data_IF_714719109022
#
_entry.id   IF_714719109022
#
_cell.length_a   1.000
_cell.length_b   1.000
_cell.length_c   1.000
_cell.angle_alpha   90.00
_cell.angle_beta   90.00
_cell.angle_gamma   90.00
#
_symmetry.space_group_name_H-M   'P 1'
#
loop_
_entity.id
_entity.type
_entity.pdbx_description
1 polymer ?
#
# COMPACT_ATOMS: atom_id res chain seq x y z
N UNK A 1 2.48 -14.99 9.58
CA UNK A 1 2.74 -13.88 9.66
C UNK A 1 3.27 -12.77 8.92
N UNK A 2 2.42 -11.42 8.95
CA UNK A 2 3.32 -10.37 8.90
C UNK A 2 4.18 -9.65 9.04
N UNK A 3 4.90 -9.02 8.34
CA UNK A 3 6.11 -7.81 8.61
C UNK A 3 5.30 -6.80 10.00
N UNK A 4 6.01 -5.86 10.45
CA UNK A 4 5.68 -4.94 11.34
C UNK A 4 5.43 -3.14 10.46
N UNK A 5 5.40 -2.30 11.35
CA UNK A 5 5.09 -0.95 10.72
C UNK A 5 6.91 -0.70 10.93
N UNK A 6 6.67 -0.12 8.96
CA UNK A 6 7.97 -0.12 8.80
C UNK A 6 7.97 1.26 9.07
N UNK A 7 7.30 2.63 9.22
CA UNK A 7 7.43 3.84 9.97
C UNK A 7 8.28 3.74 11.16
N UNK A 8 7.85 2.96 12.01
CA UNK A 8 8.22 2.89 13.44
C UNK A 8 9.79 2.17 13.41
N UNK A 9 10.23 1.36 12.64
CA UNK A 9 10.84 0.68 12.52
C UNK A 9 12.24 1.82 11.81
N UNK A 10 11.75 2.19 11.08
CA UNK A 10 12.77 3.82 10.11
C UNK A 10 12.93 5.02 11.24
N UNK A 11 12.21 5.21 11.78
CA UNK A 11 12.00 6.22 12.60
C UNK A 11 12.64 5.71 14.16
N UNK A 12 13.06 4.44 14.50
CA UNK A 12 13.81 3.98 15.54
C UNK A 12 15.60 3.83 15.11
N UNK A 13 15.34 3.36 13.35
CA UNK A 13 16.59 3.83 13.25
C UNK A 13 17.39 5.38 12.93
N UNK A 14 16.41 5.97 13.34
CA UNK A 14 17.06 7.91 13.31
C UNK A 14 16.33 8.37 11.82
N UNK A 15 15.59 7.50 11.15
CA UNK A 15 15.03 8.31 9.44
C UNK A 15 13.93 9.10 9.96
N UNK A 16 14.11 10.75 9.45
CA UNK A 16 12.92 11.73 9.44
C UNK A 16 12.31 11.69 8.64
N UNK A 17 10.77 11.24 9.45
CA UNK A 17 9.43 11.02 8.74
C UNK A 17 8.62 11.96 8.81
N UNK A 18 9.33 13.36 8.71
CA UNK A 18 8.37 14.08 9.21
C UNK A 18 7.74 14.82 7.58
N UNK A 19 7.65 13.72 6.63
CA UNK A 19 7.15 14.24 5.18
C UNK A 19 6.11 13.15 4.96
N UNK A 20 5.09 13.97 4.48
CA UNK A 20 4.11 12.78 3.75
C UNK A 20 4.46 11.81 2.78
N UNK A 21 5.69 11.94 2.33
CA UNK A 21 6.04 10.64 1.35
C UNK A 21 7.19 10.42 1.90
N UNK A 22 7.16 10.34 3.32
CA UNK A 22 8.49 10.02 3.85
C UNK A 22 8.94 8.40 3.58
N UNK A 23 8.24 7.54 3.47
CA UNK A 23 8.53 5.90 2.73
C UNK A 23 9.18 6.12 1.33
N UNK A 24 9.02 7.11 0.65
CA UNK A 24 9.41 7.16 -0.35
C UNK A 24 10.34 7.78 -0.85
N UNK A 25 10.86 9.28 0.63
CA UNK A 25 12.00 9.92 0.62
C UNK A 25 13.06 8.69 0.95
N UNK A 26 12.60 8.07 2.07
CA UNK A 26 13.81 7.56 2.95
C UNK A 26 14.01 6.09 1.81
N UNK A 27 12.95 5.95 0.83
CA UNK A 27 13.76 4.78 -0.54
C UNK A 27 14.72 5.74 -1.41
N UNK A 28 14.34 6.74 -1.35
CA UNK A 28 15.27 7.51 -2.36
C UNK A 28 16.59 7.70 -1.51
N UNK A 29 16.27 8.14 -0.73
CA UNK A 29 17.96 8.90 0.20
C UNK A 29 18.39 7.53 0.85
N UNK A 30 18.24 6.76 1.18
CA UNK A 30 18.59 5.83 2.32
C UNK A 30 18.50 4.08 2.06
N UNK A 31 18.09 3.87 0.59
CA UNK A 31 17.29 2.74 0.86
C UNK A 31 17.70 1.10 1.67
N UNK A 32 19.26 1.32 2.35
CA UNK A 32 20.10 0.27 2.91
C UNK A 32 18.98 0.69 3.79
N UNK A 33 18.43 1.34 5.07
CA UNK A 33 17.81 1.24 6.38
C UNK A 33 16.36 0.82 5.61
N UNK A 34 15.71 0.93 4.79
CA UNK A 34 14.90 0.52 4.26
C UNK A 34 15.31 -1.31 4.27
N UNK A 35 16.03 -1.49 3.46
CA UNK A 35 16.68 -2.92 3.56
C UNK A 35 17.00 -3.63 4.93
N UNK A 36 17.74 -2.97 5.81
CA UNK A 36 17.59 -3.62 7.04
C UNK A 36 16.47 -3.57 7.77
N UNK A 37 15.38 -2.94 7.64
CA UNK A 37 13.97 -2.51 8.27
C UNK A 37 13.76 -3.99 7.60
N UNK A 38 13.23 -4.59 6.52
CA UNK A 38 12.93 -5.77 6.05
C UNK A 38 13.83 -7.24 6.60
N UNK A 39 14.84 -6.78 6.56
CA UNK A 39 16.01 -7.59 6.85
C UNK A 39 15.81 -8.28 8.82
N UNK A 40 15.16 -7.18 9.27
CA UNK A 40 15.12 -7.32 10.92
C UNK A 40 13.80 -7.93 10.64
N UNK A 41 12.32 -7.62 9.89
CA UNK A 41 11.30 -8.56 9.98
C UNK A 41 11.33 -9.47 9.24
N UNK A 42 12.25 -10.11 8.69
CA UNK A 42 12.50 -11.44 8.12
C UNK A 42 13.43 -12.43 9.56
N UNK A 43 14.34 -11.35 10.57
CA UNK A 43 14.69 -12.17 11.18
C UNK A 43 14.00 -12.45 12.33
N UNK A 44 12.86 -11.84 12.60
CA UNK A 44 11.58 -11.96 13.22
C UNK A 44 10.73 -12.91 12.96
N UNK A 45 10.90 -13.32 11.83
CA UNK A 45 10.40 -14.88 11.68
C UNK A 45 9.10 -14.26 10.69
N UNK A 46 8.62 -13.09 10.05
CA UNK A 46 7.89 -12.58 9.38
C UNK A 46 7.90 -13.97 7.92
N UNK A 47 6.65 -14.13 7.51
CA UNK A 47 6.39 -14.82 6.49
C UNK A 47 6.08 -14.27 5.34
N UNK A 48 5.70 -13.05 5.47
CA UNK A 48 5.14 -12.19 4.15
C UNK A 48 5.25 -10.72 4.84
N UNK A 49 6.39 -10.34 3.86
CA UNK A 49 6.72 -8.92 3.45
C UNK A 49 6.22 -7.58 2.98
N UNK A 50 6.09 -6.83 3.38
CA UNK A 50 5.16 -5.59 2.04
C UNK A 50 6.31 -4.99 1.63
N UNK A 51 6.12 -4.65 0.07
CA UNK A 51 6.96 -3.59 -0.52
C UNK A 51 7.02 -2.34 0.39
N UNK A 52 8.25 -1.37 0.15
CA UNK A 52 8.15 0.13 0.86
C UNK A 52 7.50 1.14 -0.28
N UNK A 53 6.28 0.47 -1.04
CA UNK A 53 6.17 0.99 -2.15
C UNK A 53 4.45 1.87 -1.32
N UNK A 54 3.68 1.86 -0.33
CA UNK A 54 2.82 2.31 0.21
C UNK A 54 2.73 4.23 -0.53
N UNK A 55 4.06 4.86 -0.31
CA UNK A 55 3.51 6.28 -1.04
C UNK A 55 3.98 6.03 -2.58
N UNK A 56 4.42 5.25 -3.24
CA UNK A 56 4.78 5.82 -4.56
C UNK A 56 3.82 5.68 -5.43
N UNK A 57 2.89 6.32 -5.31
CA UNK A 57 1.95 6.71 -6.91
C UNK A 57 3.07 7.73 -7.81
N UNK A 58 2.63 7.13 -9.36
CA UNK A 58 3.44 8.30 -10.19
C UNK A 58 3.15 9.67 -10.01
N UNK A 59 1.69 9.96 -9.96
CA UNK A 59 0.96 11.16 -9.47
C UNK A 59 1.88 11.81 -8.69
N UNK A 60 2.08 11.65 -7.43
CA UNK A 60 3.04 12.07 -6.16
C UNK A 60 3.85 12.51 -6.87
N UNK A 61 4.88 11.60 -7.76
CA UNK A 61 6.23 11.85 -8.56
C UNK A 61 6.39 13.01 -8.99
N UNK A 62 5.88 12.83 -10.37
CA UNK A 62 5.35 14.12 -10.99
C UNK A 62 5.15 15.07 -10.73
N UNK A 63 4.38 15.41 -9.39
CA UNK A 63 4.10 16.96 -8.77
C UNK A 63 5.01 17.04 -8.42
N UNK A 64 6.14 16.08 -7.22
CA UNK A 64 7.47 17.15 -7.02
C UNK A 64 8.68 17.16 -8.18
N UNK A 65 8.44 16.95 -9.39
CA UNK A 65 9.00 17.14 -10.34
C UNK A 65 10.29 15.76 -10.80
N UNK A 66 9.98 14.76 -10.61
CA UNK A 66 10.50 13.56 -10.96
C UNK A 66 9.77 12.83 -12.44
N UNK A 67 11.21 12.14 -12.66
CA UNK A 67 11.05 11.51 -14.43
C UNK A 67 10.57 10.56 -14.01
N UNK A 68 10.15 9.70 -15.29
CA UNK A 68 9.17 8.58 -15.31
C UNK A 68 10.41 7.58 -14.97
N UNK A 69 12.05 7.85 -15.71
CA UNK A 69 13.26 7.44 -15.15
C UNK A 69 13.52 7.32 -13.97
N UNK A 70 13.07 8.38 -12.86
CA UNK A 70 13.22 8.23 -11.71
C UNK A 70 12.12 7.63 -10.92
N UNK A 71 11.05 7.37 -11.27
CA UNK A 71 10.21 7.01 -11.07
C UNK A 71 10.43 5.08 -11.16
N UNK A 72 10.68 4.76 -12.27
CA UNK A 72 11.43 3.13 -12.49
C UNK A 72 12.69 3.05 -11.83
N UNK A 73 13.39 3.94 -11.79
CA UNK A 73 14.38 3.43 -10.24
C UNK A 73 13.66 3.17 -9.11
N UNK A 74 13.28 3.91 -8.19
CA UNK A 74 12.39 3.98 -7.17
C UNK A 74 11.57 2.83 -7.05
N UNK A 75 11.33 1.73 -8.30
CA UNK A 75 10.43 0.76 -7.87
C UNK A 75 11.38 -0.45 -8.02
N UNK A 76 12.68 0.22 -8.89
CA UNK A 76 13.60 -0.92 -8.66
C UNK A 76 14.04 -1.10 -7.54
N UNK A 77 14.71 -0.19 -6.86
CA UNK A 77 15.44 0.20 -5.52
C UNK A 77 14.11 -0.55 -4.82
N UNK A 78 12.56 -0.35 -4.42
CA UNK A 78 11.74 -0.83 -3.73
C UNK A 78 11.83 -2.30 -4.00
N UNK A 79 11.59 -2.79 -4.94
CA UNK A 79 12.03 -4.35 -4.94
C UNK A 79 13.23 -5.17 -4.92
N UNK A 80 14.44 -4.17 -4.99
CA UNK A 80 15.90 -4.74 -4.54
C UNK A 80 15.90 -5.00 -3.00
N UNK A 81 15.43 -4.24 -2.36
CA UNK A 81 15.86 -4.23 -1.31
C UNK A 81 14.87 -4.97 -0.32
N UNK A 82 13.52 -5.39 -0.78
CA UNK A 82 12.83 -6.53 -0.38
C UNK A 82 13.48 -7.76 -0.35
N UNK A 83 13.98 -8.19 -2.10
CA UNK A 83 14.50 -9.25 -2.59
C UNK A 83 15.56 -9.79 -1.97
N UNK A 84 16.68 -8.96 -1.29
CA UNK A 84 17.79 -9.12 -0.79
C UNK A 84 17.59 -9.11 0.52
N UNK A 85 16.77 -9.11 1.31
CA UNK A 85 16.29 -9.32 2.47
C UNK A 85 15.26 -10.58 2.70
N UNK A 86 14.77 -11.15 1.75
CA UNK A 86 14.38 -12.01 2.06
C UNK A 86 14.77 -13.26 1.33
N UNK A 87 14.18 -14.94 1.79
CA UNK A 87 14.56 -15.76 0.73
C UNK A 87 13.15 -16.53 0.13
N UNK A 88 13.50 -17.72 0.12
CA UNK A 88 12.40 -18.14 -0.57
C UNK A 88 10.97 -18.91 0.30
N UNK A 89 11.57 -18.63 1.39
CA UNK A 89 10.69 -18.71 2.45
C UNK A 89 9.44 -18.05 3.21
N UNK A 90 9.45 -16.36 2.38
CA UNK A 90 9.23 -15.48 2.60
C UNK A 90 8.44 -15.10 0.95
N UNK A 91 6.94 -14.67 1.09
CA UNK A 91 5.77 -14.23 0.41
C UNK A 91 5.88 -12.57 0.58
N UNK A 92 6.81 -12.08 -0.70
CA UNK A 92 6.10 -10.80 -0.86
C UNK A 92 5.43 -9.73 -1.58
N UNK A 93 5.09 -8.78 -0.89
CA UNK A 93 3.23 -8.64 -1.16
C UNK A 93 3.88 -6.97 -1.53
N UNK A 94 3.08 -6.32 -2.25
CA UNK A 94 3.72 -5.33 -3.17
C UNK A 94 2.01 -4.32 -2.36
N UNK A 95 2.49 -3.58 -1.62
CA UNK A 95 1.93 -2.07 -0.54
C UNK A 95 1.36 -1.27 -1.72
N UNK A 96 0.41 -1.18 -1.74
CA UNK A 96 -0.67 0.28 -2.23
C UNK A 96 -0.83 1.23 -0.95
N UNK A 97 -0.90 2.03 -0.94
CA UNK A 97 -1.85 3.14 -0.42
C UNK A 97 -2.80 3.29 -1.07
N UNK A 98 -3.78 4.02 -0.30
CA UNK A 98 -5.05 4.55 -0.94
C UNK A 98 -5.35 5.66 -1.33
N UNK A 99 -6.13 6.30 -2.22
CA UNK A 99 -5.70 7.44 -3.35
C UNK A 99 -5.45 8.94 -2.25
N UNK A 100 -6.29 8.96 -0.44
CA UNK A 100 -6.22 9.53 0.03
C UNK A 100 -4.84 9.70 0.70
N UNK A 101 -3.53 8.59 0.22
CA UNK A 101 -2.25 8.91 0.86
C UNK A 101 -1.65 9.54 -0.11
N UNK A 102 -2.30 9.92 -1.28
CA UNK A 102 -1.41 10.68 -2.24
C UNK A 102 -2.04 12.28 -1.95
N UNK A 103 -2.86 12.54 -1.50
CA UNK A 103 -3.20 13.99 -1.73
C UNK A 103 -2.68 14.88 -0.05
N UNK A 104 -1.80 14.04 0.50
CA UNK A 104 -1.06 14.26 1.57
C UNK A 104 -1.93 15.84 2.31
N UNK A 105 -3.29 15.53 2.48
CA UNK A 105 -3.96 16.74 3.59
C UNK A 105 -4.84 16.05 4.06
N UNK A 106 -4.65 14.42 4.77
CA UNK A 106 -4.95 13.80 5.80
C UNK A 106 -6.12 12.99 5.49
N UNK A 107 -6.75 13.39 3.60
CA UNK A 107 -7.72 12.57 3.72
C UNK A 107 -7.74 10.70 3.51
N UNK A 108 -6.48 10.17 4.21
CA UNK A 108 -6.07 8.62 4.29
C UNK A 108 -6.97 8.13 5.54
N UNK A 109 -7.28 9.25 6.69
CA UNK A 109 -8.04 9.09 7.69
C UNK A 109 -9.40 9.19 7.77
N UNK A 110 -9.81 10.18 6.77
CA UNK A 110 -10.81 10.96 6.54
C UNK A 110 -11.97 9.92 5.80
N UNK A 111 -11.23 9.73 4.26
CA UNK A 111 -11.95 9.16 3.59
C UNK A 111 -12.26 10.38 2.47
N UNK A 112 -12.45 11.38 3.39
CA UNK A 112 -13.04 12.75 2.26
C UNK A 112 -11.98 13.04 0.57
N UNK A 113 -12.79 12.12 -0.09
CA UNK A 113 -11.91 11.76 -1.28
C UNK A 113 -13.60 11.23 -2.06
N UNK A 114 -13.67 11.83 -3.61
CA UNK A 114 -14.78 11.26 -3.91
C UNK A 114 -14.00 11.55 -5.91
N UNK A 115 -14.04 10.04 -6.69
CA UNK A 115 -13.31 10.44 -8.06
C UNK A 115 -14.32 8.95 -8.78
N UNK A 116 -14.00 9.36 -9.96
CA UNK A 116 -14.64 7.82 -10.85
C UNK A 116 -13.97 7.15 -10.94
N UNK A 117 -14.16 6.27 -10.91
CA UNK A 117 -14.20 4.33 -11.17
C UNK A 117 -12.77 4.49 -12.36
N UNK A 118 -12.54 5.27 -13.59
CA UNK A 118 -11.12 5.61 -14.20
C UNK A 118 -10.13 6.46 -13.68
N UNK A 119 -10.80 7.07 -12.69
CA UNK A 119 -9.64 8.26 -11.87
C UNK A 119 -8.61 7.17 -10.90
N UNK A 120 -9.52 6.45 -10.27
CA UNK A 120 -9.18 5.05 -9.44
C UNK A 120 -8.08 4.25 -10.09
N UNK A 121 -8.98 3.78 -10.87
CA UNK A 121 -8.15 3.06 -12.20
C UNK A 121 -6.98 3.51 -12.46
N UNK A 122 -6.26 4.46 -12.95
CA UNK A 122 -5.57 5.58 -13.32
C UNK A 122 -4.14 5.51 -12.50
N UNK A 123 -4.69 5.84 -11.06
CA UNK A 123 -3.96 5.79 -10.20
C UNK A 123 -3.47 4.90 -10.03
N UNK A 124 -4.04 3.45 -9.44
CA UNK A 124 -3.64 2.43 -8.93
C UNK A 124 -2.63 1.38 -9.75
N UNK A 125 -3.25 1.20 -11.25
CA UNK A 125 -2.94 0.75 -12.49
C UNK A 125 -1.47 1.12 -12.71
N UNK A 126 -0.48 2.26 -12.54
CA UNK A 126 0.72 2.31 -13.30
C UNK A 126 1.46 1.85 -11.78
N UNK A 127 1.06 1.73 -10.65
CA UNK A 127 1.57 1.08 -9.37
C UNK A 127 2.02 -0.64 -9.56
N UNK A 128 0.74 -1.19 -9.85
CA UNK A 128 0.30 -2.48 -10.15
C UNK A 128 1.89 -2.95 -10.75
N UNK A 129 0.92 -2.40 -12.29
CA UNK A 129 1.67 -2.93 -13.76
C UNK A 129 3.69 -2.82 -13.64
N UNK A 130 4.02 -2.28 -12.53
CA UNK A 130 5.16 -1.68 -12.62
C UNK A 130 6.03 -2.49 -11.49
N UNK A 131 5.11 -3.17 -10.30
CA UNK A 131 5.53 -4.19 -9.36
C UNK A 131 5.27 -5.98 -10.35
N UNK A 132 3.91 -5.90 -10.73
CA UNK A 132 3.99 -7.21 -11.87
C UNK A 132 5.13 -7.45 -12.66
N UNK A 133 5.86 -6.23 -13.34
CA UNK A 133 6.68 -6.49 -14.13
C UNK A 133 8.35 -6.94 -13.40
N UNK A 134 7.99 -6.69 -12.26
CA UNK A 134 9.21 -7.10 -11.38
C UNK A 134 9.05 -8.16 -10.67
N UNK A 135 7.90 -9.03 -10.87
CA UNK A 135 7.70 -10.27 -10.24
C UNK A 135 6.69 -10.54 -9.19
N UNK A 136 5.91 -9.53 -8.43
CA UNK A 136 5.47 -8.93 -7.50
C UNK A 136 3.56 -9.79 -8.25
N UNK A 137 2.97 -10.55 -7.34
CA UNK A 137 1.84 -11.39 -7.86
C UNK A 137 0.75 -11.22 -6.88
N UNK A 138 1.41 -10.67 -5.67
CA UNK A 138 0.64 -10.48 -4.38
C UNK A 138 0.39 -9.29 -4.02
N UNK A 139 -0.71 -8.50 -3.62
CA UNK A 139 -0.51 -6.94 -3.37
C UNK A 139 -1.87 -6.98 -2.04
N UNK A 140 -1.45 -5.87 -1.94
CA UNK A 140 -2.43 -5.73 -0.78
C UNK A 140 -2.61 -3.67 -0.58
N UNK A 141 -4.11 -3.61 -0.73
CA UNK A 141 -4.27 -2.22 -0.88
C UNK A 141 -4.74 -2.01 0.91
N UNK A 142 -3.78 -1.47 1.27
CA UNK A 142 -3.40 -0.66 2.59
C UNK A 142 -4.64 0.29 2.78
N UNK A 143 -4.78 0.23 4.29
CA UNK A 143 -5.44 1.24 5.17
C UNK A 143 -6.78 2.35 4.16
N UNK A 144 -7.25 1.57 3.11
CA UNK A 144 -8.32 2.11 2.21
C UNK A 144 -9.36 2.82 3.87
N UNK A 145 -9.86 3.96 3.11
CA UNK A 145 -10.62 4.65 4.57
C UNK A 145 -12.28 5.07 3.27
N UNK A 146 -12.19 4.98 2.12
CA UNK A 146 -13.42 5.03 1.59
C UNK A 146 -14.05 4.10 1.05
N UNK A 147 -15.40 4.04 0.82
CA UNK A 147 -15.94 2.66 0.33
C UNK A 147 -16.54 2.50 -0.89
N UNK A 148 -16.14 3.91 -1.80
CA UNK A 148 -16.13 4.10 -3.69
C UNK A 148 -15.31 3.59 -4.09
N UNK A 149 -13.75 3.54 -3.02
CA UNK A 149 -12.32 3.59 -3.42
C UNK A 149 -12.43 1.64 -3.60
N UNK A 150 -13.19 1.31 -2.50
CA UNK A 150 -13.12 -0.39 -2.24
C UNK A 150 -14.26 -0.86 -3.32
N UNK A 151 -15.11 0.00 -4.00
CA UNK A 151 -16.06 -0.75 -5.16
C UNK A 151 -15.20 -0.57 -6.64
N UNK A 152 -14.64 0.52 -6.40
CA UNK A 152 -13.72 0.28 -7.60
C UNK A 152 -12.71 -0.40 -7.84
N UNK A 153 -11.99 -0.52 -6.52
CA UNK A 153 -10.87 -1.52 -6.78
C UNK A 153 -11.54 -2.95 -7.07
N UNK A 154 -12.67 -3.75 -6.02
CA UNK A 154 -13.11 -5.40 -6.68
C UNK A 154 -13.88 -5.08 -7.68
N UNK A 155 -14.68 -4.26 -8.16
CA UNK A 155 -15.48 -4.21 -9.06
C UNK A 155 -14.56 -3.72 -10.88
N UNK A 156 -13.72 -3.13 -10.65
CA UNK A 156 -13.10 -2.40 -11.77
C UNK A 156 -11.16 -2.50 -12.02
N UNK A 157 -10.90 -2.56 -10.90
CA UNK A 157 -9.19 -2.77 -11.08
C UNK A 157 -8.96 -4.22 -10.92
N UNK A 158 -9.22 -5.03 -9.49
CA UNK A 158 -8.66 -6.58 -9.12
C UNK A 158 -9.12 -7.55 -10.80
N UNK A 159 -10.32 -7.01 -11.31
CA UNK A 159 -10.77 -8.22 -11.97
C UNK A 159 -9.49 -8.23 -13.86
N UNK A 160 -9.03 -7.04 -13.88
CA UNK A 160 -8.22 -6.84 -15.11
C UNK A 160 -6.88 -7.51 -14.77
N UNK A 161 -6.35 -8.02 -13.57
CA UNK A 161 -5.16 -9.02 -13.01
C UNK A 161 -5.13 -10.00 -12.62
N UNK A 162 -5.97 -10.80 -13.70
CA UNK A 162 -6.32 -12.26 -13.42
C UNK A 162 -5.29 -13.41 -12.67
N UNK A 163 -4.30 -13.30 -12.19
CA UNK A 163 -2.80 -14.04 -12.65
C UNK A 163 -2.52 -13.31 -11.30
N UNK A 164 -3.06 -12.34 -9.99
CA UNK A 164 -2.41 -11.65 -9.00
C UNK A 164 -3.55 -11.97 -8.24
N UNK A 165 -2.98 -11.85 -6.60
CA UNK A 165 -3.98 -11.95 -5.41
C UNK A 165 -3.96 -10.67 -5.04
N UNK A 166 -5.31 -10.31 -4.76
CA UNK A 166 -4.96 -9.03 -4.14
C UNK A 166 -6.04 -8.94 -2.34
N UNK A 167 -5.14 -8.16 -1.56
CA UNK A 167 -5.80 -8.00 -0.10
C UNK A 167 -6.47 -6.70 0.18
N UNK A 168 -7.29 -5.89 0.74
CA UNK A 168 -7.85 -4.96 1.13
C UNK A 168 -7.42 -5.21 3.16
N UNK A 169 -7.04 -4.02 3.57
CA UNK A 169 -7.10 -3.13 4.96
C UNK A 169 -7.60 -1.83 4.42
N UNK A 170 -8.34 -1.56 5.67
CA UNK A 170 -9.29 -0.78 5.62
C UNK A 170 -9.20 -0.01 7.25
N UNK A 171 -8.96 1.49 6.61
CA UNK A 171 -8.94 2.57 8.50
C UNK A 171 -10.38 2.72 8.80
N UNK A 172 -10.33 2.21 9.87
CA UNK A 172 -11.39 2.81 10.56
C UNK A 172 -11.81 3.61 12.02
N UNK A 173 -13.17 4.71 12.12
CA UNK A 173 -12.88 5.69 12.98
C UNK A 173 -13.20 5.20 14.35
N UNK A 174 -13.65 6.26 14.87
CA UNK A 174 -13.47 5.78 16.63
C UNK A 174 -14.62 5.08 16.98
N UNK A 175 -15.65 5.41 16.37
CA UNK A 175 -17.11 4.36 16.29
C UNK A 175 -16.93 3.05 15.82
N UNK A 176 -15.86 2.79 15.46
CA UNK A 176 -15.47 1.49 14.32
C UNK A 176 -15.92 1.12 13.05
N UNK A 177 -16.55 2.17 12.15
CA UNK A 177 -16.96 2.73 11.24
C UNK A 177 -16.05 2.49 10.29
N UNK A 178 -16.11 2.82 9.23
CA UNK A 178 -15.15 2.92 8.10
C UNK A 178 -14.69 4.33 8.24
N UNK A 179 -13.28 5.06 7.55
CA UNK A 179 -13.52 6.44 7.89
C UNK A 179 -14.11 7.34 7.36
N UNK A 180 -14.64 6.93 5.75
CA UNK A 180 -15.74 7.83 5.24
C UNK A 180 -16.96 7.21 5.99
N UNK A 181 -17.67 7.23 7.23
CA UNK A 181 -18.83 7.04 7.87
C UNK A 181 -19.52 5.87 7.74
N UNK A 182 -18.82 5.00 6.61
CA UNK A 182 -19.40 3.58 6.08
C UNK A 182 -19.37 2.76 7.32
N UNK A 183 -21.23 2.65 7.64
CA UNK A 183 -21.14 0.99 8.60
C UNK A 183 -20.23 -0.19 8.51
N UNK A 184 -19.60 -0.72 9.74
CA UNK A 184 -18.58 -1.30 8.84
C UNK A 184 -19.19 -3.04 8.59
N UNK A 185 -20.16 -3.49 9.12
CA UNK A 185 -21.32 -4.18 8.89
C UNK A 185 -21.48 -4.43 7.23
N UNK A 186 -21.81 -3.28 6.31
CA UNK A 186 -22.00 -3.02 5.18
C UNK A 186 -20.71 -3.15 4.55
N UNK A 187 -19.96 -2.95 5.31
CA UNK A 187 -18.35 -3.24 4.43
C UNK A 187 -18.07 -4.55 4.42
N UNK A 188 -18.38 -4.97 5.75
CA UNK A 188 -18.20 -6.60 5.45
C UNK A 188 -19.43 -7.11 4.43
N UNK A 189 -20.47 -7.04 4.73
CA UNK A 189 -21.25 -7.29 3.91
C UNK A 189 -20.93 -7.46 2.27
N UNK A 190 -20.31 -6.40 2.01
CA UNK A 190 -20.35 -6.12 0.46
C UNK A 190 -18.50 -6.64 0.16
N UNK A 191 -17.86 -6.82 1.04
CA UNK A 191 -16.66 -7.84 0.64
C UNK A 191 -16.92 -9.65 0.87
N UNK A 192 -17.63 -9.93 1.59
CA UNK A 192 -18.73 -11.49 1.48
C UNK A 192 -19.12 -11.85 0.34
N UNK A 193 -19.76 -11.05 -0.25
CA UNK A 193 -20.66 -10.69 -1.92
C UNK A 193 -18.86 -11.15 -2.90
N UNK A 194 -17.74 -10.27 -3.06
CA UNK A 194 -16.48 -10.31 -3.85
C UNK A 194 -15.75 -11.06 -3.04
N UNK A 195 -15.87 -12.19 -2.27
CA UNK A 195 -14.51 -12.75 -1.44
C UNK A 195 -13.76 -13.74 -2.89
N UNK A 196 -14.62 -14.04 -4.14
CA UNK A 196 -13.15 -14.51 -4.78
C UNK A 196 -12.41 -13.32 -5.61
N UNK A 197 -12.59 -12.57 -5.62
CA UNK A 197 -12.10 -11.04 -5.77
C UNK A 197 -11.02 -10.77 -4.89
N UNK A 198 -11.35 -10.81 -3.77
CA UNK A 198 -10.79 -10.06 -2.53
C UNK A 198 -10.80 -11.44 -1.45
N UNK A 199 -9.66 -12.77 -1.43
CA UNK A 199 -9.61 -13.36 -0.56
C UNK A 199 -9.74 -12.97 0.66
N UNK A 200 -8.62 -12.17 1.10
CA UNK A 200 -8.28 -11.65 2.28
C UNK A 200 -8.88 -9.92 2.93
N UNK A 201 -9.35 -10.18 3.95
CA UNK A 201 -10.04 -8.47 4.28
C UNK A 201 -9.77 -8.10 6.13
N UNK A 202 -8.93 -7.39 6.34
CA UNK A 202 -9.28 -6.57 7.53
C UNK A 202 -9.07 -5.17 7.48
N UNK A 203 -8.86 -4.89 8.64
CA UNK A 203 -8.41 -3.44 9.03
C UNK A 203 -7.67 -3.53 10.13
N UNK A 204 -7.05 -2.08 9.99
CA UNK A 204 -5.65 -1.79 11.15
C UNK A 204 -6.36 -0.43 11.96
N UNK A 205 -5.68 -0.36 13.28
CA UNK A 205 -6.07 0.78 13.96
C UNK A 205 -5.18 1.50 13.87
N UNK A 206 -5.26 2.89 13.63
CA UNK A 206 -4.34 3.77 14.04
C UNK A 206 -4.73 4.65 15.49
N UNK A 207 -4.05 4.70 16.35
CA UNK A 207 -4.31 5.17 17.56
C UNK A 207 -3.73 6.80 17.56
N UNK A 208 -4.65 7.50 16.92
CA UNK A 208 -4.10 9.08 16.91
C UNK A 208 -3.83 9.28 18.10
#
# INVERSE_FOLDING_TARGET
>A
MLDGGLATTLEQAGCNLNSTLWSSEVLRQQPEEIYKAHQAFVDAGAEIILTSTYQASTATFLDIGLTIEDIDHIYNTATETVYHATTTQQVIVGSLGPYGSYLSDGSEYTGDYNLSNIDYYQFHQTRIDRLVEKGIVDFVFETVPNFNEIKALVEFIIPKYPTCTFWISVTVNAEGDLSDGTPFDKVCEYIALHHNEVPVFWYQLFSC
#
